data_IF_571013698789
#
_entry.id   IF_571013698789
#
_cell.length_a   1.000
_cell.length_b   1.000
_cell.length_c   1.000
_cell.angle_alpha   90.00
_cell.angle_beta   90.00
_cell.angle_gamma   90.00
#
_symmetry.space_group_name_H-M   'P 1'
#
loop_
_entity.id
_entity.type
_entity.pdbx_description
1 polymer ?
#
# COMPACT_ATOMS: atom_id res chain seq x y z
N UNK A 1 -18.91 -80.54 24.23
CA UNK A 1 -18.66 -79.31 24.51
C UNK A 1 -17.74 -78.94 22.89
N UNK A 2 -18.01 -78.43 22.21
CA UNK A 2 -17.75 -78.01 20.48
C UNK A 2 -17.06 -77.00 20.82
N UNK A 3 -15.97 -77.23 20.55
CA UNK A 3 -14.73 -75.58 20.28
C UNK A 3 -14.31 -75.60 19.10
N UNK A 4 -15.45 -74.21 19.19
CA UNK A 4 -15.19 -73.29 18.08
C UNK A 4 -13.84 -72.93 17.97
N UNK A 5 -13.32 -73.90 17.19
CA UNK A 5 -11.27 -73.03 17.33
C UNK A 5 -12.22 -71.73 15.81
N UNK A 6 -11.80 -70.33 16.41
CA UNK A 6 -11.94 -69.80 15.14
C UNK A 6 -10.66 -69.29 14.56
N UNK A 7 -10.54 -69.66 13.44
CA UNK A 7 -9.09 -69.78 12.23
C UNK A 7 -8.88 -68.46 12.55
N UNK A 8 -8.12 -67.66 12.89
CA UNK A 8 -7.02 -66.72 12.44
C UNK A 8 -7.16 -66.66 10.77
N UNK A 9 -8.24 -67.06 9.33
CA UNK A 9 -7.07 -66.54 8.52
C UNK A 9 -6.39 -65.59 8.12
N UNK A 10 -5.50 -65.66 8.30
CA UNK A 10 -4.48 -64.51 7.41
C UNK A 10 -5.55 -63.88 6.53
N UNK A 11 -5.07 -62.62 7.00
CA UNK A 11 -5.77 -61.78 6.39
C UNK A 11 -5.25 -61.89 4.73
N UNK A 12 -7.06 -62.06 4.09
CA UNK A 12 -6.72 -62.47 2.47
C UNK A 12 -5.91 -61.66 1.93
N UNK A 13 -4.94 -62.44 0.84
CA UNK A 13 -3.88 -61.52 0.15
C UNK A 13 -4.32 -60.52 -0.88
N UNK A 14 -5.29 -61.04 -1.34
CA UNK A 14 -5.91 -59.75 -2.03
C UNK A 14 -6.75 -58.95 -1.31
N UNK A 15 -7.45 -59.03 -0.37
CA UNK A 15 -8.13 -57.77 0.44
C UNK A 15 -6.57 -56.37 0.83
N UNK A 16 -5.38 -57.25 1.26
CA UNK A 16 -4.13 -56.46 1.24
C UNK A 16 -3.61 -55.99 -0.01
N UNK A 17 -3.60 -56.55 -1.18
CA UNK A 17 -3.16 -56.14 -2.81
C UNK A 17 -4.00 -54.90 -2.77
N UNK A 18 -5.54 -55.10 -2.48
CA UNK A 18 -7.00 -53.90 -3.18
C UNK A 18 -6.84 -52.63 -1.60
N UNK A 19 -5.72 -52.30 -0.76
CA UNK A 19 -6.00 -51.49 0.63
C UNK A 19 -4.69 -50.97 -0.16
N UNK A 20 -3.21 -51.77 -0.37
CA UNK A 20 -2.31 -50.93 -0.77
C UNK A 20 -2.42 -50.33 -2.26
N UNK A 21 -3.00 -50.75 -2.89
CA UNK A 21 -3.64 -49.88 -4.42
C UNK A 21 -4.16 -48.68 -4.12
N UNK A 22 -5.73 -48.63 -3.18
CA UNK A 22 -5.96 -47.39 -2.92
C UNK A 22 -5.24 -46.78 -1.93
N UNK A 23 -4.16 -46.96 -0.85
CA UNK A 23 -2.77 -45.83 -0.42
C UNK A 23 -2.36 -45.44 -1.73
N UNK A 24 -1.73 -46.22 -2.44
CA UNK A 24 -0.80 -45.75 -3.71
C UNK A 24 -1.36 -44.38 -4.28
N UNK A 25 -3.40 -44.86 -5.07
CA UNK A 25 -3.69 -43.88 -5.51
C UNK A 25 -4.23 -42.73 -4.63
N UNK A 26 -4.44 -42.84 -3.60
CA UNK A 26 -4.85 -41.85 -2.85
C UNK A 26 -3.28 -40.76 -2.13
N UNK A 27 -2.08 -41.39 -2.25
CA UNK A 27 -1.12 -41.16 -1.79
C UNK A 27 -0.64 -40.10 -3.56
N UNK A 28 -0.36 -40.58 -4.65
CA UNK A 28 -0.89 -39.91 -5.30
C UNK A 28 -1.47 -38.80 -5.79
N UNK A 29 -3.53 -38.53 -5.79
CA UNK A 29 -3.97 -37.38 -5.35
C UNK A 29 -3.72 -36.53 -4.61
N UNK A 30 -3.23 -37.07 -3.19
CA UNK A 30 -2.61 -36.31 -2.08
C UNK A 30 -1.50 -35.37 -2.50
N UNK A 31 -0.60 -35.84 -3.28
CA UNK A 31 0.56 -35.23 -3.58
C UNK A 31 0.50 -34.48 -4.75
N UNK A 32 -0.19 -34.90 -5.87
CA UNK A 32 -0.97 -33.52 -6.61
C UNK A 32 -1.64 -32.57 -6.32
N UNK A 33 -2.82 -32.65 -5.38
CA UNK A 33 -3.13 -32.11 -4.85
C UNK A 33 -2.59 -30.63 -3.55
N UNK A 34 -1.34 -30.92 -3.27
CA UNK A 34 -0.39 -30.26 -2.25
C UNK A 34 0.07 -29.53 -3.22
N UNK A 35 0.57 -30.23 -4.14
CA UNK A 35 1.18 -29.24 -5.33
C UNK A 35 0.53 -28.42 -5.95
N UNK A 36 -0.56 -28.62 -6.20
CA UNK A 36 -1.38 -27.72 -6.44
C UNK A 36 -1.76 -26.25 -6.04
N UNK A 37 -2.18 -26.58 -4.81
CA UNK A 37 -2.49 -26.14 -3.82
C UNK A 37 -0.72 -24.75 -3.01
N UNK A 38 0.14 -25.36 -3.14
CA UNK A 38 1.22 -24.74 -2.68
C UNK A 38 1.33 -23.77 -4.00
N UNK A 39 1.38 -24.47 -4.88
CA UNK A 39 1.81 -23.55 -6.12
C UNK A 39 0.80 -21.95 -6.38
N UNK A 40 -0.50 -22.32 -6.29
CA UNK A 40 -1.11 -21.41 -6.31
C UNK A 40 -0.87 -20.43 -5.17
N UNK A 41 -1.04 -21.06 -4.00
CA UNK A 41 -0.63 -19.65 -2.41
C UNK A 41 0.38 -19.45 -2.67
N UNK A 42 1.85 -19.97 -3.29
CA UNK A 42 2.59 -19.07 -3.53
C UNK A 42 2.59 -17.78 -4.65
N UNK A 43 1.81 -18.16 -5.71
CA UNK A 43 1.41 -17.32 -6.81
C UNK A 43 0.77 -16.23 -6.15
N UNK A 44 0.30 -16.26 -5.32
CA UNK A 44 -1.13 -15.51 -4.38
C UNK A 44 -0.23 -14.78 -3.88
N UNK A 45 0.71 -14.95 -3.27
CA UNK A 45 1.77 -14.03 -2.37
C UNK A 45 2.42 -13.44 -2.91
N UNK A 46 3.05 -13.78 -4.66
CA UNK A 46 4.27 -13.07 -5.41
C UNK A 46 3.11 -12.10 -5.92
N UNK A 47 2.43 -12.23 -6.13
CA UNK A 47 1.22 -11.01 -7.00
C UNK A 47 1.09 -9.88 -5.78
N UNK A 48 0.53 -10.26 -4.48
CA UNK A 48 0.60 -9.15 -4.04
C UNK A 48 2.23 -8.49 -3.13
N UNK A 49 2.83 -9.05 -3.11
CA UNK A 49 4.35 -8.41 -2.93
C UNK A 49 4.29 -7.65 -4.29
N UNK A 50 4.29 -8.21 -5.36
CA UNK A 50 4.63 -7.13 -6.89
C UNK A 50 3.66 -5.63 -6.25
N UNK A 51 2.29 -5.95 -5.74
CA UNK A 51 1.27 -4.74 -5.46
C UNK A 51 1.83 -3.94 -4.42
N UNK A 52 2.78 -4.48 -3.43
CA UNK A 52 3.39 -3.93 -2.29
C UNK A 52 4.33 -2.89 -2.72
N UNK A 53 5.34 -3.58 -3.52
CA UNK A 53 6.34 -3.06 -3.98
C UNK A 53 5.89 -1.90 -4.96
N UNK A 54 5.34 -1.77 -5.73
CA UNK A 54 4.53 -0.93 -6.50
C UNK A 54 3.87 0.64 -5.83
N UNK A 55 3.23 -0.19 -4.38
CA UNK A 55 2.78 1.22 -3.66
C UNK A 55 3.90 1.83 -3.15
N UNK A 56 4.89 0.98 -2.24
CA UNK A 56 5.73 1.29 -2.16
C UNK A 56 6.59 2.30 -2.74
N UNK A 57 6.88 2.16 -4.23
CA UNK A 57 7.81 3.26 -5.17
C UNK A 57 6.90 4.22 -5.15
N UNK A 58 5.54 4.24 -5.49
CA UNK A 58 5.14 5.12 -5.64
C UNK A 58 4.90 6.20 -4.53
N UNK A 59 4.62 5.63 -3.03
CA UNK A 59 4.85 6.46 -1.59
C UNK A 59 6.42 7.14 -1.62
N UNK A 60 7.27 6.15 -2.19
CA UNK A 60 8.64 6.52 -2.13
C UNK A 60 9.06 8.26 -2.61
N UNK A 61 8.38 8.26 -4.22
CA UNK A 61 8.29 8.75 -5.37
C UNK A 61 7.70 10.81 -4.62
N UNK A 62 6.35 10.29 -4.27
CA UNK A 62 5.96 11.09 -3.09
C UNK A 62 6.28 11.95 -2.53
N UNK A 63 7.21 11.31 -1.80
CA UNK A 63 7.61 11.52 -0.04
C UNK A 63 9.45 12.15 -0.50
N UNK A 64 9.60 11.94 -1.88
CA UNK A 64 11.02 13.50 -2.39
C UNK A 64 10.02 14.06 -3.12
N UNK A 65 9.23 14.32 -3.91
CA UNK A 65 8.65 15.54 -3.94
C UNK A 65 8.25 16.44 -3.14
N UNK A 66 7.78 15.46 -2.37
CA UNK A 66 7.15 16.68 -0.73
C UNK A 66 8.60 17.66 -0.20
N UNK A 67 9.55 16.46 0.21
CA UNK A 67 10.92 16.59 0.56
C UNK A 67 11.08 17.61 -0.49
N UNK A 68 11.85 17.47 -1.78
CA UNK A 68 11.99 18.44 -2.49
C UNK A 68 11.67 19.87 -2.51
N UNK A 69 9.66 19.73 -2.41
CA UNK A 69 9.20 20.96 -2.32
C UNK A 69 9.25 21.74 -0.83
N UNK A 70 10.01 21.00 0.00
CA UNK A 70 9.70 21.80 1.50
C UNK A 70 11.92 22.13 1.44
N UNK A 71 12.36 21.87 0.55
CA UNK A 71 13.63 22.68 0.78
C UNK A 71 14.22 23.69 -0.25
N UNK A 72 13.35 24.24 -1.01
CA UNK A 72 12.92 25.11 -1.29
C UNK A 72 12.69 26.22 -0.31
N UNK A 73 11.66 25.99 0.40
CA UNK A 73 11.22 26.79 1.19
C UNK A 73 11.59 26.78 2.21
N UNK A 74 12.50 26.26 3.15
CA UNK A 74 13.41 26.38 3.96
C UNK A 74 14.30 27.55 3.86
N UNK A 75 14.65 28.19 2.97
CA UNK A 75 15.51 30.06 2.45
C UNK A 75 14.43 30.57 2.49
N UNK A 76 13.09 30.19 2.42
CA UNK A 76 12.32 31.58 2.94
C UNK A 76 11.72 31.36 4.68
N UNK A 77 12.24 30.91 4.98
CA UNK A 77 11.83 30.77 7.14
C UNK A 77 12.58 31.65 7.61
N UNK A 78 11.93 32.44 8.42
CA UNK A 78 12.63 33.30 9.78
C UNK A 78 13.45 32.46 10.69
N UNK A 79 14.12 32.95 11.01
CA UNK A 79 15.42 32.87 11.66
C UNK A 79 15.89 33.15 12.64
N UNK A 80 16.33 33.07 13.58
CA UNK A 80 17.25 34.17 14.75
C UNK A 80 17.63 34.95 14.23
N UNK A 81 18.10 34.75 13.02
CA UNK A 81 19.12 35.53 12.24
C UNK A 81 19.15 36.23 11.00
N UNK A 82 17.97 36.52 10.90
CA UNK A 82 16.98 36.98 9.66
C UNK A 82 16.08 37.64 10.25
N UNK A 83 15.53 37.95 11.21
CA UNK A 83 14.42 38.42 12.07
C UNK A 83 13.79 39.99 11.45
N UNK A 84 15.05 40.60 11.84
CA UNK A 84 14.58 41.59 11.76
C UNK A 84 14.84 42.80 10.73
N UNK A 85 15.34 41.78 9.46
CA UNK A 85 15.43 41.92 7.97
C UNK A 85 13.84 41.79 7.69
N UNK A 86 13.11 40.76 7.81
CA UNK A 86 11.63 40.47 7.35
C UNK A 86 11.10 41.57 8.07
N UNK A 87 11.03 41.55 9.07
CA UNK A 87 10.29 42.89 10.24
C UNK A 87 10.45 43.75 9.27
N UNK A 88 11.62 44.51 9.10
CA UNK A 88 11.17 45.91 8.29
C UNK A 88 11.06 45.55 6.42
N UNK A 89 11.27 44.68 5.96
CA UNK A 89 10.34 44.39 4.97
C UNK A 89 8.85 44.30 4.73
N UNK A 90 8.32 43.81 5.77
CA UNK A 90 7.27 43.71 6.29
C UNK A 90 6.44 45.01 6.41
N UNK A 91 7.17 45.83 6.89
CA UNK A 91 6.76 47.50 7.56
C UNK A 91 6.79 48.31 6.14
N UNK A 92 7.52 47.61 5.24
CA UNK A 92 8.06 48.55 4.12
C UNK A 92 7.09 48.01 2.42
N UNK A 93 6.43 46.65 2.73
CA UNK A 93 5.79 46.64 1.90
C UNK A 93 4.94 46.48 2.02
N UNK A 94 4.06 46.68 0.35
CA UNK A 94 2.47 46.79 0.38
C UNK A 94 1.62 45.84 1.13
N UNK A 95 0.56 45.96 1.69
CA UNK A 95 -0.47 45.60 2.28
C UNK A 95 -0.66 44.09 1.83
N UNK A 96 -0.34 42.63 2.47
CA UNK A 96 -0.46 41.69 1.54
C UNK A 96 -2.80 41.35 1.68
N UNK A 97 -3.46 41.53 0.55
CA UNK A 97 -4.79 41.50 0.37
C UNK A 97 -5.31 40.23 -0.02
N UNK A 98 -5.74 39.76 1.35
CA UNK A 98 -6.46 37.87 0.94
C UNK A 98 -7.82 38.21 1.21
N UNK A 99 -8.83 39.58 0.62
CA UNK A 99 -9.85 39.38 0.70
C UNK A 99 -10.05 39.23 -0.73
N UNK A 100 -11.08 38.50 -0.95
CA UNK A 100 -11.91 38.30 -2.54
C UNK A 100 -13.32 38.00 -2.58
N UNK A 101 -13.96 37.84 -3.62
CA UNK A 101 -15.43 37.88 -3.43
C UNK A 101 -15.37 36.50 -4.65
N UNK A 102 -16.32 35.68 -4.34
CA UNK A 102 -16.60 34.45 -5.34
C UNK A 102 -18.05 35.21 -5.96
N UNK A 103 -18.32 34.78 -7.70
CA UNK A 103 -19.33 35.82 -7.91
C UNK A 103 -19.99 33.96 -8.14
N UNK A 104 -21.97 34.09 -8.46
CA UNK A 104 -22.51 33.09 -8.43
C UNK A 104 -22.33 31.82 -9.25
N UNK A 105 -21.56 32.59 -10.79
CA UNK A 105 -20.68 31.26 -11.35
C UNK A 105 -19.80 30.77 -10.49
N UNK A 106 -19.16 30.82 -9.56
CA UNK A 106 -17.74 30.29 -9.04
C UNK A 106 -16.53 30.87 -9.64
N UNK A 107 -16.56 32.33 -9.99
CA UNK A 107 -15.73 33.06 -10.39
C UNK A 107 -15.23 34.07 -9.26
N UNK A 108 -13.70 34.23 -9.27
CA UNK A 108 -13.10 34.64 -7.80
C UNK A 108 -13.27 35.90 -8.65
N UNK A 109 -13.14 37.10 -7.94
CA UNK A 109 -12.88 38.46 -8.12
C UNK A 109 -11.68 39.48 -6.97
N UNK A 110 -10.65 39.45 -7.42
CA UNK A 110 -10.21 40.55 -6.36
C UNK A 110 -10.31 41.81 -6.65
N UNK A 111 -10.32 42.42 -5.17
CA UNK A 111 -10.55 44.03 -5.22
C UNK A 111 -9.27 44.77 -5.60
N UNK A 112 -9.17 45.23 -6.95
CA UNK A 112 -8.26 46.15 -7.60
C UNK A 112 -7.53 47.14 -6.63
N UNK A 113 -6.75 47.18 -6.90
CA UNK A 113 -5.36 47.67 -6.11
C UNK A 113 -5.52 49.84 -5.85
N UNK A 114 -6.77 50.22 -4.76
CA UNK A 114 -6.72 51.43 -4.87
C UNK A 114 -5.65 52.06 -3.85
N UNK A 115 -4.16 52.32 -4.91
CA UNK A 115 -3.55 52.79 -4.51
C UNK A 115 -2.41 53.48 -5.51
N UNK A 116 -2.82 55.11 -5.48
CA UNK A 116 -2.25 56.42 -6.08
C UNK A 116 -2.46 56.26 -7.83
N UNK A 117 -3.67 57.07 -7.56
CA UNK A 117 -4.10 58.04 -8.29
C UNK A 117 -4.65 59.28 -7.70
N UNK A 118 -3.90 60.25 -7.19
CA UNK A 118 -4.28 61.69 -6.83
C UNK A 118 -2.98 62.33 -5.92
N UNK A 119 -2.59 63.16 -7.01
CA UNK A 119 -1.53 63.97 -6.50
C UNK A 119 0.09 63.86 -6.83
#
# INVERSE_FOLDING_TARGET
LKSCRVSEKAFDGELISINEKWNYQTKLGREHYYFEYFNEKIAGVLQKREEYDTEEVQRMEELRAKLLSMKSRGKEMVTHENIDECVNEIMSSPTVRFNYVVLERGRIVHPKNSGNSSS
#
